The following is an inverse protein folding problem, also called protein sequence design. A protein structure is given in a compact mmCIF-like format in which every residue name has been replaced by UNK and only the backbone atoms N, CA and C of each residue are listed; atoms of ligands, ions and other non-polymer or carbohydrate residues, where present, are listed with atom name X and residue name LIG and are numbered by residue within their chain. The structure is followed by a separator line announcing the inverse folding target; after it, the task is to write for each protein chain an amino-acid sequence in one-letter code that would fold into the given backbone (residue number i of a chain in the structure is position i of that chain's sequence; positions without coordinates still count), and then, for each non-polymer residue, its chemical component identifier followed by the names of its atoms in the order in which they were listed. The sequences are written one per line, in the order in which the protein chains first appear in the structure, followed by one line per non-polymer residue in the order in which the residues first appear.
data_IF_195418791628
#
_entry.id   IF_195418791628
#
_cell.length_a   1.000
_cell.length_b   1.000
_cell.length_c   1.000
_cell.angle_alpha   90.00
_cell.angle_beta   90.00
_cell.angle_gamma   90.00
#
_symmetry.space_group_name_H-M   'P 1'
#
loop_
_entity.id
_entity.type
_entity.pdbx_description
1 polymer ?
#
# COMPACT_ATOMS: atom_id res chain seq x y z
N UNK A 1 -14.16 2.18 -6.32
CA UNK A 1 -13.88 1.36 -6.59
C UNK A 1 -12.28 1.02 -6.85
N UNK A 2 -11.88 -0.34 -6.90
CA UNK A 2 -10.68 -0.72 -7.14
C UNK A 2 -10.61 -1.59 -8.44
N UNK A 3 -10.22 -0.31 -9.40
CA UNK A 3 -9.29 -1.47 -10.81
C UNK A 3 -7.90 -1.96 -10.69
N UNK A 4 -8.04 -3.38 -10.28
CA UNK A 4 -6.54 -3.56 -10.87
C UNK A 4 -6.04 -3.28 -12.55
N UNK A 5 -5.21 -2.37 -12.51
CA UNK A 5 -4.99 -1.76 -13.71
C UNK A 5 -3.69 -2.76 -13.89
N UNK A 6 -2.65 -3.69 -13.31
CA UNK A 6 -1.61 -4.59 -13.43
C UNK A 6 -1.84 -6.00 -12.64
N UNK A 7 -1.89 -7.19 -13.47
CA UNK A 7 -2.30 -8.20 -12.80
C UNK A 7 -0.60 -8.25 -11.68
N UNK A 8 0.30 -8.04 -11.87
CA UNK A 8 1.08 -7.77 -10.99
C UNK A 8 1.30 -7.36 -9.90
N UNK A 9 0.45 -6.45 -9.56
CA UNK A 9 0.68 -4.94 -8.35
C UNK A 9 -0.96 -5.37 -8.04
N UNK A 10 -0.39 -5.67 -6.61
CA UNK A 10 -2.35 -5.63 -6.02
C UNK A 10 -2.38 -4.24 -5.12
N UNK A 11 -2.82 -2.63 -5.41
CA UNK A 11 -2.89 -1.71 -4.78
C UNK A 11 -4.54 -1.44 -4.52
N UNK A 12 -4.45 -1.48 -2.81
CA UNK A 12 -5.09 -0.76 -2.55
C UNK A 12 -5.66 1.00 -2.65
N UNK A 13 -6.46 1.70 -1.55
CA UNK A 13 -6.28 2.79 -1.82
C UNK A 13 -5.77 3.70 -1.05
N UNK A 14 -5.44 5.17 -1.11
CA UNK A 14 -4.48 5.89 -0.81
C UNK A 14 -5.33 6.46 0.57
N UNK A 15 -4.51 5.94 1.91
CA UNK A 15 -4.84 6.22 2.90
C UNK A 15 -3.67 7.26 3.35
N UNK A 16 -4.60 8.64 4.26
CA UNK A 16 -4.36 9.80 4.33
C UNK A 16 -3.19 9.22 5.71
N UNK A 17 -2.42 9.63 5.94
CA UNK A 17 -1.68 9.69 7.36
C UNK A 17 -2.26 9.91 8.57
N UNK A 18 -3.54 10.55 8.38
CA UNK A 18 -4.13 10.85 9.66
C UNK A 18 -5.12 9.07 10.02
N UNK A 19 -5.09 8.69 8.73
CA UNK A 19 -6.13 7.50 8.68
C UNK A 19 -5.22 6.22 8.99
N UNK A 20 -3.94 6.27 9.35
CA UNK A 20 -3.06 5.33 9.73
C UNK A 20 -2.60 4.95 10.98
N UNK A 21 -2.98 3.85 11.50
CA UNK A 21 -3.23 3.79 13.10
C UNK A 21 -1.68 3.92 13.44
N UNK A 22 -1.49 4.81 14.62
CA UNK A 22 -0.21 5.02 15.22
C UNK A 22 0.59 4.31 15.80
N UNK A 23 0.04 2.89 16.09
CA UNK A 23 1.15 1.84 16.43
C UNK A 23 1.99 1.17 14.70
N UNK A 24 1.09 1.51 13.66
CA UNK A 24 1.96 1.51 12.40
C UNK A 24 3.40 2.48 12.44
N UNK A 25 2.59 3.83 12.65
CA UNK A 25 3.86 4.89 12.09
C UNK A 25 5.19 4.88 12.94
N UNK A 26 4.56 4.18 14.61
CA UNK A 26 5.74 4.02 15.13
C UNK A 26 6.10 2.78 14.65
N UNK A 27 5.75 1.73 14.78
CA UNK A 27 6.70 0.54 14.17
C UNK A 27 7.38 0.61 12.89
N UNK A 28 6.87 1.35 12.36
CA UNK A 28 7.59 1.68 10.65
C UNK A 28 8.81 2.53 10.97
N UNK A 29 8.43 3.32 11.55
CA UNK A 29 9.96 4.46 11.73
C UNK A 29 11.01 3.64 12.54
N UNK A 30 10.61 3.03 13.57
CA UNK A 30 11.36 2.26 14.56
C UNK A 30 12.13 1.31 13.94
N UNK A 31 11.61 0.36 12.86
CA UNK A 31 12.41 -0.17 12.13
C UNK A 31 12.97 0.05 11.07
N UNK A 32 12.63 1.05 10.15
CA UNK A 32 13.23 1.67 9.00
C UNK A 32 14.03 2.75 9.58
N UNK A 33 13.76 3.37 10.31
CA UNK A 33 14.58 4.87 10.15
C UNK A 33 14.48 5.55 11.92
N UNK A 34 15.08 4.89 12.86
CA UNK A 34 14.52 5.51 13.67
C UNK A 34 14.77 6.93 14.48
N UNK A 35 15.20 7.90 13.30
CA UNK A 35 15.59 9.08 13.80
C UNK A 35 15.18 10.18 12.60
N UNK A 36 13.95 9.75 11.84
CA UNK A 36 13.27 9.31 10.61
C UNK A 36 12.95 11.41 10.63
N UNK A 37 12.43 11.60 11.53
CA UNK A 37 11.55 13.26 12.39
C UNK A 37 13.23 13.97 12.70
N UNK A 38 14.78 13.78 12.54
CA UNK A 38 15.23 14.44 13.16
C UNK A 38 16.68 14.81 12.01
N UNK A 39 16.50 13.93 10.70
CA UNK A 39 17.72 14.13 9.91
C UNK A 39 16.69 14.73 8.77
N UNK A 40 17.46 15.29 8.22
CA UNK A 40 16.90 16.10 6.31
C UNK A 40 17.29 15.22 5.35
N UNK A 41 16.51 14.02 5.23
CA UNK A 41 16.01 13.15 3.80
C UNK A 41 17.23 11.97 3.85
N UNK A 42 18.69 12.14 4.62
CA UNK A 42 19.88 11.09 4.55
C UNK A 42 20.22 11.09 6.38
N UNK A 43 20.59 10.22 7.18
CA UNK A 43 20.59 10.17 8.15
C UNK A 43 22.38 10.07 8.39
N UNK A 44 22.97 10.76 8.02
CA UNK A 44 24.57 10.78 8.11
C UNK A 44 25.24 10.10 9.22
N UNK A 45 24.82 10.54 10.53
CA UNK A 45 25.44 9.74 11.70
C UNK A 45 25.25 8.05 11.53
N UNK A 46 24.04 8.06 11.06
CA UNK A 46 23.92 6.23 11.09
C UNK A 46 24.70 5.70 9.62
N UNK A 47 24.68 6.75 8.82
CA UNK A 47 25.86 6.59 7.35
C UNK A 47 27.33 6.10 7.64
N UNK A 48 27.71 6.94 8.73
CA UNK A 48 29.26 7.20 8.88
C UNK A 48 29.60 6.01 10.03
N UNK A 49 28.46 5.46 11.19
CA UNK A 49 28.74 4.82 11.49
C UNK A 49 28.34 3.35 11.05
N UNK A 50 27.29 3.09 9.92
CA UNK A 50 27.83 1.89 9.13
C UNK A 50 28.89 2.09 8.07
N UNK A 51 29.51 2.87 7.72
CA UNK A 51 30.64 3.06 6.94
C UNK A 51 31.78 2.46 7.76
N UNK A 52 32.23 2.90 9.00
CA UNK A 52 32.72 2.41 10.20
C UNK A 52 32.99 1.33 10.34
N UNK A 53 31.70 0.64 10.47
CA UNK A 53 31.95 -0.63 10.71
C UNK A 53 31.71 -2.03 9.90
N UNK A 54 31.66 -1.29 8.32
CA UNK A 54 32.04 -2.09 7.59
C UNK A 54 33.59 -2.10 6.98
N UNK A 55 34.10 -1.19 7.21
CA UNK A 55 35.80 -1.37 7.52
C UNK A 55 36.14 -2.80 8.79
N UNK A 56 35.25 -2.63 9.66
CA UNK A 56 36.03 -3.56 10.46
C UNK A 56 35.05 -4.94 10.26
N UNK A 57 34.53 -5.85 8.99
CA UNK A 57 33.79 -6.19 9.02
C UNK A 57 32.30 -6.96 9.20
N UNK A 58 32.17 -5.86 9.79
CA UNK A 58 30.48 -5.94 10.90
C UNK A 58 29.46 -5.32 9.68
N UNK A 59 28.58 -6.49 9.07
CA UNK A 59 27.60 -6.13 8.29
C UNK A 59 26.56 -5.42 9.11
N UNK A 60 26.65 -3.71 8.84
CA UNK A 60 25.83 -2.93 9.69
C UNK A 60 24.42 -2.89 8.89
N UNK A 61 23.39 -2.74 9.59
CA UNK A 61 22.50 -2.34 8.76
C UNK A 61 21.78 -1.47 9.40
N UNK A 62 20.99 -0.36 8.26
CA UNK A 62 20.06 0.64 8.88
C UNK A 62 21.10 2.21 8.32
N UNK A 63 21.28 2.28 7.20
CA UNK A 63 22.10 3.18 6.78
C UNK A 63 21.03 4.04 5.81
N UNK A 64 20.04 3.18 5.28
CA UNK A 64 18.96 3.37 4.42
C UNK A 64 17.72 4.02 4.83
N UNK A 65 17.41 5.17 4.78
CA UNK A 65 16.22 6.13 5.37
C UNK A 65 14.93 5.82 4.66
N UNK A 66 14.03 6.17 5.47
CA UNK A 66 12.32 6.44 4.38
C UNK A 66 12.39 6.91 3.73
N UNK A 67 13.41 8.25 3.36
CA UNK A 67 13.14 9.11 2.47
C UNK A 67 13.77 8.61 1.23
N UNK A 68 15.49 7.92 1.40
CA UNK A 68 15.58 7.32 0.47
C UNK A 68 15.11 6.25 -0.16
N UNK A 69 14.40 5.23 0.13
CA UNK A 69 13.77 4.21 -0.06
C UNK A 69 12.84 4.59 -0.99
N UNK A 70 12.12 5.57 -0.51
CA UNK A 70 10.36 6.18 -1.37
C UNK A 70 11.18 7.34 -2.23
N UNK A 71 12.39 8.11 -2.43
CA UNK A 71 13.17 8.76 -3.41
C UNK A 71 12.95 7.27 -4.74
N UNK A 72 13.34 6.12 -4.28
CA UNK A 72 13.76 4.89 -4.69
C UNK A 72 12.61 4.26 -5.79
N UNK A 73 11.29 4.16 -5.27
CA UNK A 73 9.98 4.33 -5.60
C UNK A 73 9.22 4.76 -6.57
N UNK A 74 9.61 6.00 -6.30
CA UNK A 74 8.91 7.13 -7.40
C UNK A 74 9.49 7.04 -8.58
N UNK A 75 11.32 7.27 -8.65
CA UNK A 75 11.85 7.13 -9.94
C UNK A 75 11.87 5.48 -9.94
N UNK A 76 11.32 5.15 -11.37
CA UNK A 76 11.54 3.93 -12.22
C UNK A 76 12.74 3.56 -12.42
N UNK A 77 13.68 4.42 -12.61
CA UNK A 77 15.51 4.01 -12.95
C UNK A 77 16.25 3.55 -11.69
N UNK A 78 15.65 3.55 -10.67
CA UNK A 78 16.07 3.44 -9.38
C UNK A 78 15.47 2.36 -8.85
N UNK A 79 14.91 1.89 -9.13
CA UNK A 79 13.87 0.82 -8.50
C UNK A 79 15.56 -0.47 -8.57
N UNK A 80 15.49 -1.29 -7.75
CA UNK A 80 16.33 -2.50 -7.46
C UNK A 80 16.20 -3.74 -8.40
N UNK A 81 17.06 -3.98 -9.08
CA UNK A 81 16.96 -4.73 -10.56
C UNK A 81 17.47 -6.20 -9.57
N UNK A 82 17.90 -7.13 -10.17
CA UNK A 82 18.04 -8.57 -9.70
C UNK A 82 19.75 -8.73 -9.38
N UNK A 83 20.08 -7.94 -9.46
CA UNK A 83 21.52 -7.70 -9.33
C UNK A 83 21.83 -7.13 -7.78
N UNK A 84 21.11 -5.84 -7.18
CA UNK A 84 21.22 -5.27 -6.15
C UNK A 84 21.34 -3.87 -6.69
N UNK A 85 21.86 -2.83 -6.39
CA UNK A 85 21.45 -1.44 -6.19
C UNK A 85 23.35 -0.93 -6.39
N UNK A 86 23.62 -0.33 -7.35
CA UNK A 86 24.80 0.26 -7.79
C UNK A 86 24.97 1.53 -6.96
N UNK A 87 26.52 1.69 -6.71
CA UNK A 87 27.02 3.05 -5.71
C UNK A 87 26.23 4.01 -6.42
N UNK A 88 26.52 3.91 -7.73
CA UNK A 88 25.70 5.12 -8.45
C UNK A 88 23.99 5.65 -8.13
N UNK A 89 23.24 4.35 -7.81
CA UNK A 89 22.00 4.42 -8.03
C UNK A 89 21.41 4.89 -6.60
N UNK A 90 22.58 4.47 -5.29
CA UNK A 90 22.56 5.10 -4.11
C UNK A 90 23.03 6.28 -3.92
N UNK A 91 24.04 6.78 -4.63
CA UNK A 91 24.46 8.08 -4.53
C UNK A 91 23.56 9.12 -4.94
N UNK A 92 22.45 8.60 -6.26
CA UNK A 92 21.16 9.39 -7.18
C UNK A 92 20.05 9.05 -6.15
N UNK A 93 20.03 7.91 -5.19
CA UNK A 93 19.01 8.51 -4.20
C UNK A 93 18.83 9.10 -3.32
N UNK A 94 20.62 9.62 -2.70
CA UNK A 94 20.71 9.97 -1.51
C UNK A 94 20.62 11.91 -2.00
N UNK A 95 21.20 12.11 -3.29
CA UNK A 95 20.43 13.21 -3.59
C UNK A 95 18.87 13.69 -3.46
N UNK A 96 18.47 12.85 -4.55
CA UNK A 96 16.73 12.69 -4.33
C UNK A 96 16.22 13.26 -2.90
N UNK A 97 16.95 11.80 -2.32
CA UNK A 97 16.21 11.98 -0.92
C UNK A 97 16.29 13.19 -0.01
N UNK A 98 17.53 13.98 -0.26
CA UNK A 98 17.85 15.71 0.26
C UNK A 98 16.77 16.42 -0.86
N UNK A 99 16.80 16.26 -1.68
CA UNK A 99 15.52 17.05 -2.55
C UNK A 99 14.30 16.68 -2.01
N UNK A 100 13.73 15.49 -1.93
CA UNK A 100 12.61 15.38 -1.22
C UNK A 100 11.85 16.20 -0.01
N UNK A 101 13.02 15.87 0.46
CA UNK A 101 12.77 16.41 2.03
C UNK A 101 12.83 17.65 2.28
N UNK A 102 13.57 18.65 1.33
CA UNK A 102 13.35 19.92 1.27
C UNK A 102 11.93 20.60 0.72
N UNK A 103 11.25 19.52 0.21
CA UNK A 103 10.23 20.14 -0.67
C UNK A 103 9.06 19.54 0.18
N UNK A 104 9.22 18.08 0.76
CA UNK A 104 8.15 17.73 1.23
C UNK A 104 8.42 17.68 2.67
N UNK A 105 7.05 17.51 3.36
CA UNK A 105 7.44 17.58 4.76
C UNK A 105 7.01 15.89 5.61
N UNK A 106 7.92 15.81 6.34
CA UNK A 106 8.11 14.38 7.06
C UNK A 106 6.84 13.84 7.03
N UNK A 107 6.19 13.92 7.79
CA UNK A 107 4.37 13.42 7.26
C UNK A 107 4.24 13.22 5.99
N UNK A 108 4.30 13.91 4.84
CA UNK A 108 3.38 13.94 3.36
C UNK A 108 4.57 12.83 2.85
N UNK A 109 6.04 12.34 3.47
CA UNK A 109 6.95 11.59 2.97
C UNK A 109 6.37 9.76 3.64
N UNK A 110 6.49 10.35 4.71
CA UNK A 110 5.61 8.89 5.60
C UNK A 110 4.70 8.27 5.06
N UNK A 111 3.37 9.39 4.33
CA UNK A 111 2.14 9.06 3.80
C UNK A 111 2.45 8.63 2.62
N UNK A 112 3.38 8.78 1.93
CA UNK A 112 3.63 8.61 0.27
C UNK A 112 4.25 6.85 0.68
N UNK A 113 5.26 7.02 2.01
CA UNK A 113 6.04 5.64 1.75
C UNK A 113 5.19 4.38 2.24
N UNK A 114 4.03 4.47 3.08
CA UNK A 114 3.26 3.63 3.49
C UNK A 114 2.62 3.70 2.26
N UNK A 115 2.13 4.24 1.70
CA UNK A 115 1.08 3.53 0.32
C UNK A 115 1.77 3.62 -1.03
N UNK A 116 2.73 3.82 -1.25
CA UNK A 116 3.94 3.14 -2.24
C UNK A 116 4.82 1.69 -1.66
N UNK A 117 5.13 1.53 -1.29
CA UNK A 117 6.27 0.58 -0.53
C UNK A 117 5.41 -1.09 -0.70
N UNK A 118 6.59 -1.66 -1.13
CA UNK A 118 5.70 -3.07 -1.02
C UNK A 118 6.08 -3.74 -0.36
N UNK A 119 4.87 -4.79 -0.14
CA UNK A 119 5.11 -5.57 1.28
C UNK A 119 5.63 -6.72 0.76
N UNK A 120 4.62 -8.13 0.61
CA UNK A 120 4.79 -9.04 0.09
C UNK A 120 3.88 -9.45 -0.88
N UNK A 121 4.32 -10.40 -2.08
CA UNK A 121 4.28 -10.77 -3.30
C UNK A 121 3.55 -9.95 -4.14
N UNK A 122 2.49 -9.72 -4.64
CA UNK A 122 1.53 -8.54 -5.28
C UNK A 122 1.22 -7.11 -4.33
N UNK A 123 1.22 -7.52 -3.03
CA UNK A 123 0.45 -6.08 -2.15
C UNK A 123 1.44 -5.32 -1.96
N UNK A 124 1.26 -3.84 -2.51
CA UNK A 124 1.55 -2.53 -2.73
C UNK A 124 0.85 -1.55 -1.74
N UNK A 125 1.64 -1.32 -1.05
CA UNK A 125 0.45 0.07 0.24
C UNK A 125 0.11 -0.62 1.10
N UNK A 126 -0.52 0.08 2.18
CA UNK A 126 -0.55 -0.19 3.29
C UNK A 126 -2.35 -0.67 3.43
N UNK A 127 -3.00 -0.10 2.94
CA UNK A 127 -4.13 -0.53 2.80
C UNK A 127 -4.47 -2.11 1.98
N UNK A 128 -3.61 -2.02 1.09
CA UNK A 128 -4.08 -3.41 0.15
C UNK A 128 -3.59 -4.60 1.89
N UNK A 129 -2.14 -4.37 2.52
CA UNK A 129 -1.34 -4.94 3.05
C UNK A 129 -2.72 -5.21 4.36
N UNK A 130 -3.36 -3.93 5.15
CA UNK A 130 -3.78 -3.89 6.05
C UNK A 130 -5.37 -5.32 5.86
N UNK A 131 -5.77 -5.15 4.42
CA UNK A 131 -6.87 -6.03 4.94
C UNK A 131 -6.77 -6.89 3.76
N UNK A 132 -5.52 -7.69 3.24
CA UNK A 132 -5.09 -8.79 2.88
C UNK A 132 -4.68 -9.68 4.02
N UNK A 133 -3.85 -9.35 5.37
CA UNK A 133 -3.19 -10.09 6.08
C UNK A 133 -4.08 -10.35 7.18
N UNK A 134 -4.60 -8.77 7.90
CA UNK A 134 -5.21 -8.78 8.87
C UNK A 134 -7.26 -8.87 8.61
N UNK A 135 -7.47 -7.96 7.77
CA UNK A 135 -9.00 -8.39 7.25
C UNK A 135 -9.25 -6.47 7.67
N UNK A 136 -8.33 -5.74 8.00
CA UNK A 136 -8.29 -4.37 8.61
C UNK A 136 -8.49 -3.45 7.85
N UNK A 137 -9.02 -2.53 8.35
CA UNK A 137 -8.52 -1.17 7.51
C UNK A 137 -7.28 -0.58 8.58
N UNK A 138 -6.24 0.69 7.61
CA UNK A 138 -5.07 1.17 8.27
C UNK A 138 -5.17 1.71 9.56
N UNK A 139 -6.29 2.15 9.88
CA UNK A 139 -6.37 2.85 11.33
C UNK A 139 -6.55 1.70 12.18
N UNK A 140 -7.26 0.66 12.06
CA UNK A 140 -7.39 -0.48 13.05
C UNK A 140 -6.57 -1.41 13.63
N UNK A 141 -4.88 -1.33 12.65
CA UNK A 141 -4.37 -1.60 12.90
C UNK A 141 -3.36 -1.63 14.83
N UNK A 142 -3.00 -2.96 15.40
CA UNK A 142 -2.99 -2.93 16.39
C UNK A 142 -1.07 -3.60 16.76
N UNK A 143 -0.55 -3.20 17.50
CA UNK A 143 0.98 -3.12 17.93
C UNK A 143 1.07 -4.62 17.10
N UNK A 144 0.74 -5.55 17.50
CA UNK A 144 1.23 -6.56 16.72
C UNK A 144 0.71 -6.99 15.42
N UNK A 145 0.35 -6.55 14.93
CA UNK A 145 0.12 -6.38 13.34
C UNK A 145 0.80 -5.27 12.84
N UNK A 146 0.97 -4.25 13.37
CA UNK A 146 1.85 -2.84 12.79
C UNK A 146 3.16 -3.41 12.95
N UNK A 147 3.91 -4.61 14.15
CA UNK A 147 4.91 -5.10 14.03
C UNK A 147 5.51 -6.14 12.62
N UNK A 148 4.43 -6.69 12.41
CA UNK A 148 4.23 -7.60 11.57
C UNK A 148 4.04 -6.69 10.34
N UNK A 149 3.60 -6.05 9.89
CA UNK A 149 3.56 -5.16 9.24
C UNK A 149 4.83 -4.43 8.61
N UNK A 150 5.67 -3.35 9.23
CA UNK A 150 6.98 -3.12 9.52
C UNK A 150 8.11 -4.02 9.17
N UNK A 151 8.23 -5.71 9.72
CA UNK A 151 8.97 -6.73 9.24
C UNK A 151 8.80 -7.00 7.99
N UNK A 152 8.11 -7.07 7.44
CA UNK A 152 7.56 -7.60 6.28
C UNK A 152 8.47 -6.39 5.25
N UNK A 153 8.42 -4.95 5.28
CA UNK A 153 8.83 -3.35 4.64
C UNK A 153 10.26 -4.31 4.78
N UNK A 154 11.02 -4.72 5.15
CA UNK A 154 12.30 -4.91 5.20
C UNK A 154 13.15 -6.39 4.49
N UNK A 155 11.78 -7.44 4.87
CA UNK A 155 12.05 -8.25 3.65
C UNK A 155 10.67 -9.66 3.47
N UNK A 156 10.15 -8.55 2.42
CA UNK A 156 8.87 -9.13 1.49
C UNK A 156 8.51 -10.66 1.58
N UNK A 157 9.36 -11.16 1.12
CA UNK A 157 9.29 -12.10 0.54
C UNK A 157 10.28 -13.33 1.83
N UNK A 158 10.35 -12.91 2.87
CA UNK A 158 11.12 -13.91 3.89
C UNK A 158 10.17 -14.86 4.32
N UNK A 159 10.46 -15.83 4.96
CA UNK A 159 9.98 -17.10 5.70
C UNK A 159 8.98 -16.61 6.83
N UNK A 160 8.13 -17.31 7.24
CA UNK A 160 7.00 -16.71 8.24
C UNK A 160 8.07 -16.62 9.56
N UNK A 161 8.51 -17.69 9.67
CA UNK A 161 9.70 -17.52 11.44
C UNK A 161 10.79 -16.26 11.38
N UNK A 162 11.06 -16.03 10.19
CA UNK A 162 12.22 -14.87 9.44
C UNK A 162 11.43 -13.43 10.16
N UNK A 163 9.76 -13.28 9.55
CA UNK A 163 9.33 -12.29 9.77
C UNK A 163 8.72 -12.24 11.50
N UNK A 164 8.67 -12.98 12.32
CA UNK A 164 8.40 -13.60 13.04
C UNK A 164 8.95 -13.07 14.30
N UNK A 165 10.44 -13.28 14.06
CA UNK A 165 11.72 -12.76 15.14
C UNK A 165 11.73 -11.23 14.72
N UNK A 166 11.82 -10.99 13.27
CA UNK A 166 11.77 -9.87 13.39
C UNK A 166 10.42 -7.97 13.77
N UNK A 167 9.42 -9.23 13.80
CA UNK A 167 8.50 -8.38 14.07
C UNK A 167 8.41 -8.70 15.59
N UNK A 168 8.90 -9.34 16.60
CA UNK A 168 9.46 -9.16 18.13
C UNK A 168 10.25 -8.52 18.24
N UNK A 169 11.55 -7.99 17.65
CA UNK A 169 12.00 -7.15 17.49
C UNK A 169 11.33 -5.85 18.13
N UNK A 170 10.97 -5.34 16.33
CA UNK A 170 10.10 -4.24 16.40
C UNK A 170 9.17 -4.45 17.89
N UNK A 171 8.68 -5.47 18.23
CA UNK A 171 6.99 -4.98 18.85
C UNK A 171 7.93 -4.74 20.35
N UNK A 172 9.18 -5.52 20.51
CA UNK A 172 9.57 -4.86 21.89
C UNK A 172 10.30 -3.51 22.00
N UNK A 173 10.64 -2.87 20.98
CA UNK A 173 10.84 -1.47 20.84
C UNK A 173 9.75 -0.74 20.60
N UNK A 174 8.79 -1.17 20.59
CA UNK A 174 7.46 -0.15 20.75
C UNK A 174 7.11 -0.49 22.56
N UNK A 175 7.45 -1.26 23.08
CA UNK A 175 7.01 -1.22 24.32
C UNK A 175 7.45 -0.80 25.15
N UNK A 176 7.31 -0.54 26.72
CA UNK A 176 8.22 0.27 27.16
C UNK A 176 8.90 -0.80 28.13
N UNK A 177 9.81 -0.05 28.16
CA UNK A 177 11.69 -1.21 28.82
C UNK A 177 10.88 -1.94 30.30
N UNK A 178 11.31 -3.38 29.61
CA UNK A 178 11.00 -4.77 30.84
C UNK A 178 9.68 -5.54 30.20
N UNK A 179 8.72 -4.61 29.69
CA UNK A 179 8.01 -5.20 29.19
C UNK A 179 7.67 -6.48 28.64
N UNK A 180 7.34 -7.51 29.10
CA UNK A 180 6.97 -9.06 28.28
C UNK A 180 6.17 -8.97 27.36
N UNK A 181 7.03 -9.14 26.18
CA UNK A 181 6.87 -9.47 24.84
C UNK A 181 6.62 -10.88 24.60
N UNK A 182 5.54 -11.64 24.53
CA UNK A 182 5.45 -13.40 23.99
C UNK A 182 5.32 -13.24 22.38
N UNK A 183 6.48 -13.82 22.04
CA UNK A 183 7.29 -13.89 21.12
C UNK A 183 6.58 -15.04 20.40
N UNK A 184 6.18 -16.05 21.10
CA UNK A 184 5.78 -17.39 20.27
C UNK A 184 4.07 -17.19 19.90
N UNK A 185 3.54 -16.87 21.05
CA UNK A 185 2.80 -16.41 20.35
C UNK A 185 1.95 -15.42 19.39
N UNK A 186 3.14 -14.32 18.90
CA UNK A 186 3.51 -13.48 17.92
C UNK A 186 3.97 -14.18 16.60
N UNK A 187 4.89 -15.42 16.87
CA UNK A 187 5.44 -16.46 15.92
C UNK A 187 3.57 -17.24 15.33
N UNK A 188 3.09 -17.81 15.99
CA UNK A 188 1.67 -17.91 15.50
C UNK A 188 0.89 -17.27 14.83
N UNK A 189 0.54 -16.12 15.86
CA UNK A 189 -0.27 -15.30 14.39
C UNK A 189 0.22 -14.89 13.53
N UNK A 190 1.80 -14.90 13.02
CA UNK A 190 2.43 -14.26 12.00
C UNK A 190 2.53 -15.09 11.24
N UNK A 191 2.77 -16.46 11.55
CA UNK A 191 2.85 -17.92 10.33
C UNK A 191 1.13 -18.10 9.75
N UNK A 192 0.43 -17.62 10.80
CA UNK A 192 -1.33 -17.40 10.28
C UNK A 192 -2.15 -16.31 9.25
N UNK A 193 -0.95 -15.15 9.83
CA UNK A 193 -1.02 -13.86 8.70
C UNK A 193 -0.64 -14.22 7.49
N UNK A 194 0.59 -13.99 7.25
CA UNK A 194 1.05 -14.24 6.00
C UNK A 194 0.86 -15.20 5.26
N UNK A 195 0.45 -16.47 5.45
CA UNK A 195 -0.42 -17.46 4.57
C UNK A 195 -1.84 -16.67 4.21
N UNK A 196 -2.63 -16.29 4.92
CA UNK A 196 -4.03 -15.15 3.79
C UNK A 196 -3.75 -14.86 2.45
N UNK A 197 -4.02 -15.40 1.69
CA UNK A 197 -4.16 -15.54 0.22
C UNK A 197 -5.33 -14.43 -0.31
N UNK A 198 -6.25 -14.28 0.63
CA UNK A 198 -7.55 -13.69 0.22
C UNK A 198 -7.80 -12.46 0.93
N UNK A 199 -7.50 -11.43 0.04
CA UNK A 199 -7.99 -10.42 -0.73
C UNK A 199 -8.56 -10.57 -1.73
N UNK A 200 -10.08 -10.56 -1.44
CA UNK A 200 -11.42 -10.37 -2.35
C UNK A 200 -10.70 -9.05 -3.15
N UNK A 201 -10.10 -9.07 -4.05
CA UNK A 201 -10.10 -7.59 -4.71
C UNK A 201 -11.30 -8.02 -5.59
N UNK A 202 -12.59 -7.44 -4.26
CA UNK A 202 -14.00 -7.25 -5.21
C UNK A 202 -13.17 -6.27 -6.38
N UNK A 203 -13.50 -6.86 -7.92
CA UNK A 203 -13.61 -5.40 -8.51
C UNK A 203 -14.08 -4.15 -8.42
N UNK A 204 -14.91 -4.19 -7.29
CA UNK A 204 -15.66 -2.94 -7.10
C UNK A 204 -16.96 -3.42 -7.54
N UNK A 205 -18.07 -2.55 -7.12
CA UNK A 205 -19.22 -2.62 -7.51
C UNK A 205 -19.76 -2.67 -8.49
N UNK A 206 -18.77 -1.95 -9.67
CA UNK A 206 -19.25 -2.54 -10.79
C UNK A 206 -18.41 -1.83 -12.20
N UNK A 207 -17.52 -3.12 -11.97
CA UNK A 207 -15.96 -2.58 -12.89
C UNK A 207 -16.07 -2.48 -14.48
N UNK A 208 -17.10 -3.06 -14.81
CA UNK A 208 -17.43 -2.42 -16.26
C UNK A 208 -17.74 -1.20 -16.36
N UNK A 209 -18.62 -0.33 -15.90
CA UNK A 209 -18.38 1.12 -15.73
C UNK A 209 -17.52 1.61 -15.08
N UNK A 210 -16.84 1.50 -14.19
CA UNK A 210 -16.06 2.08 -13.55
C UNK A 210 -14.95 2.27 -15.02
N UNK A 211 -14.70 1.17 -15.87
CA UNK A 211 -13.55 1.04 -16.91
C UNK A 211 -14.19 2.20 -18.19
N UNK A 212 -15.52 1.88 -18.12
CA UNK A 212 -16.33 3.08 -19.18
C UNK A 212 -16.26 4.73 -18.52
N UNK A 213 -16.48 4.97 -17.63
CA UNK A 213 -16.83 5.84 -16.71
C UNK A 213 -15.07 6.42 -16.97
N UNK A 214 -14.30 6.20 -16.79
CA UNK A 214 -12.53 6.19 -16.87
C UNK A 214 -12.33 6.95 -18.10
N UNK A 215 -12.63 5.87 -19.20
CA UNK A 215 -12.04 6.20 -20.56
C UNK A 215 -13.09 7.38 -21.19
N UNK A 216 -14.23 7.48 -20.50
CA UNK A 216 -14.81 8.53 -20.80
C UNK A 216 -14.39 10.44 -20.61
N UNK A 217 -13.81 9.98 -19.25
CA UNK A 217 -13.14 11.50 -18.43
C UNK A 217 -11.64 11.24 -19.26
N UNK A 218 -11.01 10.32 -19.52
CA UNK A 218 -9.79 10.56 -20.46
C UNK A 218 -10.09 10.89 -21.89
N UNK A 219 -10.87 10.68 -22.78
CA UNK A 219 -11.49 11.42 -24.08
C UNK A 219 -11.97 12.74 -23.96
N UNK A 220 -12.57 12.98 -22.74
CA UNK A 220 -12.98 14.66 -22.78
C UNK A 220 -11.49 15.38 -21.94
N UNK A 221 -10.80 14.59 -21.31
CA UNK A 221 -9.23 15.54 -21.34
C UNK A 221 -8.48 15.85 -22.62
N UNK A 222 -8.73 14.56 -22.99
CA UNK A 222 -7.63 14.91 -24.31
C UNK A 222 -8.14 16.00 -25.61
N UNK A 223 -9.97 15.91 -25.66
CA UNK A 223 -10.77 16.98 -26.13
C UNK A 223 -10.70 18.60 -25.99
N UNK A 224 -9.86 18.87 -24.95
CA UNK A 224 -10.22 19.73 -23.85
C UNK A 224 -8.88 20.35 -23.45
N UNK A 225 -8.01 20.63 -24.23
CA UNK A 225 -6.58 20.73 -23.39
C UNK A 225 -6.50 21.93 -22.99
N UNK A 226 -7.49 22.48 -22.65
CA UNK A 226 -7.21 24.38 -22.34
C UNK A 226 -7.58 25.00 -20.38
N UNK A 227 -7.83 23.28 -19.87
CA UNK A 227 -7.84 23.47 -18.16
C UNK A 227 -6.95 22.92 -17.71
N UNK A 228 -6.00 23.81 -17.63
CA UNK A 228 -5.07 23.25 -15.83
C UNK A 228 -5.63 22.99 -14.60
N UNK A 229 -5.86 21.55 -14.69
CA UNK A 229 -6.85 21.02 -13.38
C UNK A 229 -6.01 21.73 -12.53
N UNK A 230 -6.81 22.09 -11.57
CA UNK A 230 -6.20 22.77 -10.19
C UNK A 230 -5.47 21.32 -9.17
N UNK A 231 -4.89 21.60 -9.20
CA UNK A 231 -3.39 20.29 -8.78
C UNK A 231 -4.55 20.38 -7.01
N UNK A 232 -5.58 19.59 -7.24
CA UNK A 232 -5.91 18.77 -6.00
C UNK A 232 -4.73 17.64 -5.55
N UNK A 233 -4.14 18.09 -4.48
CA UNK A 233 -3.70 16.98 -3.59
C UNK A 233 -4.14 15.55 -3.30
N UNK A 234 -4.84 15.33 -3.86
CA UNK A 234 -5.88 13.97 -3.55
C UNK A 234 -6.23 12.90 -5.14
N UNK A 235 -5.83 11.78 -4.91
CA UNK A 235 -6.11 11.02 -5.79
C UNK A 235 -7.64 11.49 -6.70
N UNK A 236 -7.28 11.21 -7.98
CA UNK A 236 -8.51 12.31 -8.50
C UNK A 236 -9.57 11.10 -8.41
N UNK A 237 -11.15 11.77 -7.55
CA UNK A 237 -12.39 10.69 -7.58
C UNK A 237 -13.17 11.17 -8.85
N UNK A 238 -13.48 9.92 -9.45
CA UNK A 238 -14.78 10.71 -10.38
C UNK A 238 -15.80 9.83 -9.51
N UNK A 239 -16.78 10.69 -9.30
CA UNK A 239 -18.45 10.96 -8.56
C UNK A 239 -18.93 10.43 -9.55
N UNK A 240 -19.79 9.32 -9.85
CA UNK A 240 -20.52 8.86 -10.59
C UNK A 240 -22.39 8.68 -9.76
N UNK A 241 -23.22 8.47 -11.09
CA UNK A 241 -24.80 8.55 -10.38
C UNK A 241 -25.26 6.96 -9.89
N UNK A 242 -24.15 6.01 -9.96
CA UNK A 242 -24.43 4.86 -9.47
C UNK A 242 -24.68 4.44 -8.11
N UNK A 243 -25.63 3.57 -7.73
CA UNK A 243 -26.17 3.55 -6.26
C UNK A 243 -25.79 2.39 -5.72
N UNK A 244 -24.60 2.49 -5.00
CA UNK A 244 -24.08 0.91 -4.29
C UNK A 244 -24.98 0.18 -3.79
N UNK A 245 -26.05 0.51 -3.00
CA UNK A 245 -27.24 -0.70 -2.67
C UNK A 245 -27.79 -1.45 -3.92
N UNK A 246 -28.31 -0.93 -4.81
CA UNK A 246 -28.91 -0.84 -5.99
C UNK A 246 -28.13 -1.88 -7.24
N UNK A 247 -26.57 -1.53 -7.16
CA UNK A 247 -25.77 -2.11 -7.88
C UNK A 247 -26.02 -3.21 -7.25
N UNK A 248 -25.05 -3.74 -5.84
CA UNK A 248 -25.41 -4.71 -5.12
C UNK A 248 -26.51 -6.08 -5.35
N UNK A 249 -27.64 -5.22 -5.37
CA UNK A 249 -28.75 -6.05 -5.75
C UNK A 249 -29.25 -6.63 -6.87
N UNK A 250 -28.97 -5.53 -8.01
CA UNK A 250 -28.87 -6.23 -9.02
C UNK A 250 -27.76 -7.25 -9.64
N UNK A 251 -26.69 -7.22 -9.52
CA UNK A 251 -25.63 -8.28 -9.26
C UNK A 251 -26.00 -9.55 -8.67
N UNK A 252 -26.56 -9.25 -7.55
CA UNK A 252 -26.40 -10.40 -6.33
C UNK A 252 -27.80 -11.15 -7.52
N UNK A 253 -28.94 -10.19 -7.51
CA UNK A 253 -30.10 -10.79 -8.51
C UNK A 253 -29.94 -11.71 -10.33
N UNK A 254 -28.76 -10.53 -10.92
CA UNK A 254 -28.62 -11.80 -11.75
C UNK A 254 -27.69 -12.68 -11.90
N UNK A 255 -26.53 -12.96 -10.91
CA UNK A 255 -26.25 -14.21 -10.56
C UNK A 255 -27.23 -15.63 -10.02
N UNK A 256 -28.33 -14.90 -9.44
CA UNK A 256 -29.15 -15.89 -8.61
C UNK A 256 -30.11 -16.42 -10.13
N UNK A 257 -30.30 -15.79 -11.07
CA UNK A 257 -31.17 -15.91 -12.89
C UNK A 257 -30.11 -16.68 -13.42
N UNK A 258 -28.70 -16.60 -13.66
CA UNK A 258 -27.75 -17.61 -14.17
C UNK A 258 -27.84 -18.81 -13.31
N UNK A 259 -27.33 -18.38 -12.47
CA UNK A 259 -27.47 -20.14 -11.75
C UNK A 259 -28.88 -20.84 -11.73
N UNK A 260 -30.07 -20.69 -11.88
CA UNK A 260 -31.28 -21.07 -12.36
C UNK A 260 -31.43 -21.34 -13.73
N UNK A 261 -30.86 -20.62 -14.61
CA UNK A 261 -30.17 -20.91 -16.31
C UNK A 261 -29.20 -22.16 -16.18
N UNK A 262 -28.63 -22.17 -15.32
CA UNK A 262 -27.62 -23.30 -15.56
C UNK A 262 -28.21 -24.48 -16.24
N UNK A 263 -27.02 -25.04 -17.51
CA UNK A 263 -27.63 -26.40 -18.46
C UNK A 263 -28.41 -25.66 -19.71
N UNK A 264 -28.41 -24.42 -19.54
CA UNK A 264 -29.83 -23.78 -20.85
C UNK A 264 -28.60 -22.99 -21.91
N UNK A 265 -27.66 -23.41 -21.56
CA UNK A 265 -26.49 -22.55 -22.41
C UNK A 265 -26.73 -21.01 -22.18
N UNK A 266 -26.84 -20.61 -20.83
CA UNK A 266 -27.00 -19.22 -20.78
C UNK A 266 -26.07 -18.76 -19.80
N UNK A 267 -24.43 -18.70 -19.58
CA UNK A 267 -23.48 -18.35 -18.98
C UNK A 267 -23.49 -16.58 -18.78
N UNK A 268 -23.99 -15.93 -19.46
CA UNK A 268 -23.34 -14.60 -19.33
C UNK A 268 -24.83 -13.59 -19.61
N UNK A 269 -25.20 -12.47 -18.45
CA UNK A 269 -26.12 -11.69 -18.62
C UNK A 269 -25.87 -10.15 -18.24
N UNK A 270 -26.70 -9.41 -17.90
CA UNK A 270 -26.24 -7.68 -18.19
C UNK A 270 -27.93 -7.26 -17.07
N UNK A 271 -27.73 -6.28 -16.77
CA UNK A 271 -28.89 -5.13 -16.13
C UNK A 271 -28.26 -4.03 -16.23
N UNK A 272 -29.31 -3.23 -16.45
CA UNK A 272 -28.83 -1.65 -16.32
C UNK A 272 -30.24 -1.02 -15.75
N UNK A 273 -29.70 -0.27 -14.75
CA UNK A 273 -31.16 0.66 -14.53
C UNK A 273 -30.73 1.84 -14.35
N UNK A 274 -31.82 3.25 -14.88
CA UNK A 274 -31.68 4.13 -15.56
C UNK A 274 -32.84 4.98 -14.50
N UNK A 275 -32.47 5.90 -14.33
CA UNK A 275 -33.80 6.76 -14.12
C UNK A 275 -34.40 7.54 -14.52
N UNK A 276 -35.80 7.28 -14.54
CA UNK A 276 -36.60 7.53 -16.19
C UNK A 276 -36.51 9.18 -16.09
N UNK A 277 -36.88 10.10 -15.02
CA UNK A 277 -37.06 11.64 -15.08
C UNK A 277 -35.39 12.32 -15.85
N UNK A 278 -34.22 11.71 -15.02
CA UNK A 278 -32.93 12.06 -15.66
C UNK A 278 -32.37 11.35 -16.47
N UNK A 279 -32.83 10.42 -16.56
CA UNK A 279 -31.66 8.91 -17.94
C UNK A 279 -30.61 9.07 -16.83
N UNK A 280 -30.13 8.94 -15.49
CA UNK A 280 -28.83 8.75 -15.12
C UNK A 280 -29.20 7.19 -14.87
N UNK A 281 -27.72 7.04 -14.61
CA UNK A 281 -27.08 5.11 -14.35
C UNK A 281 -27.07 4.91 -13.38
N UNK A 282 -27.86 4.18 -12.73
CA UNK A 282 -28.18 3.32 -11.13
C UNK A 282 -27.50 2.50 -10.78
N UNK A 283 -27.84 1.67 -11.85
CA UNK A 283 -26.96 0.26 -11.40
C UNK A 283 -26.51 -0.05 -13.23
N UNK A 284 -25.36 -1.15 -13.02
CA UNK A 284 -24.85 -1.29 -14.48
C UNK A 284 -24.38 -2.05 -14.48
#
# INVERSE_FOLDING_TARGET
QRLRTDATVRRGQWVPLADVSPALRMALVLSEDKRFYEHSGVDWRAASAAAWGNLWNQRTRGASTITMQLAGLLDGDWRQGPGGRSVVQKMGQTVAAQVLDRRWRKDQILEAYLNLVPFRGEVVGIDALSRTLFGKAAHGLQDREAAVAAALVRAPNAKPALVAQRACGVLRAMQPPKAAVDCDALELFTTAAVQRRAFDATEGAAPHFARYALRQQAEAAAASPAAPSAASNGTPQLRTTLRAPLQRFATQTLQQHLRELRGRNVEDGAVLVLDNATGAVLAW
#
